data_IF_723427285779
#
_entry.id   IF_723427285779
#
_cell.length_a   1.000
_cell.length_b   1.000
_cell.length_c   1.000
_cell.angle_alpha   90.00
_cell.angle_beta   90.00
_cell.angle_gamma   90.00
#
_symmetry.space_group_name_H-M   'P 1'
#
loop_
_entity.id
_entity.type
_entity.pdbx_description
1 polymer ?
#
# COMPACT_ATOMS: atom_id res chain seq x y z
N UNK A 1 0.36 10.76 8.87
CA UNK A 1 1.69 9.95 8.86
C UNK A 1 1.79 10.50 7.09
N UNK A 2 2.81 9.89 7.15
CA UNK A 2 3.29 9.29 5.74
C UNK A 2 2.44 8.70 4.99
N UNK A 3 2.39 7.42 5.30
CA UNK A 3 1.34 6.54 4.57
C UNK A 3 -0.32 6.91 4.60
N UNK A 4 -0.70 7.88 5.15
CA UNK A 4 -2.04 8.49 4.86
C UNK A 4 -1.74 9.86 3.97
N UNK A 5 -0.38 10.58 3.63
CA UNK A 5 -0.55 11.22 2.99
C UNK A 5 -0.41 10.73 1.21
N UNK A 6 0.58 9.67 1.20
CA UNK A 6 0.61 8.71 0.10
C UNK A 6 -0.62 8.29 -0.48
N UNK A 7 -1.40 7.72 0.67
CA UNK A 7 -2.66 7.05 0.28
C UNK A 7 -3.51 8.20 -0.54
N UNK A 8 -3.74 9.61 -0.21
CA UNK A 8 -4.59 10.46 -0.57
C UNK A 8 -3.58 11.31 -1.91
N UNK A 9 -2.50 11.30 -2.24
CA UNK A 9 -1.99 11.63 -3.52
C UNK A 9 -1.36 10.73 -4.50
N UNK A 10 -1.73 9.26 -3.79
CA UNK A 10 -1.99 8.21 -5.23
C UNK A 10 -1.96 8.12 -6.42
N UNK A 11 -3.42 8.73 -6.40
CA UNK A 11 -3.94 8.96 -7.97
C UNK A 11 -2.96 9.62 -8.49
N UNK A 12 -2.96 10.88 -7.96
CA UNK A 12 -2.31 12.01 -8.91
C UNK A 12 -0.51 11.61 -9.23
N UNK A 13 0.30 10.02 -8.51
CA UNK A 13 1.47 9.68 -8.95
C UNK A 13 1.14 8.41 -9.98
N UNK A 14 0.61 7.82 -9.78
CA UNK A 14 -0.43 6.78 -10.92
C UNK A 14 -0.96 6.70 -11.88
N UNK A 15 -0.99 6.58 -12.86
CA UNK A 15 -1.75 6.48 -14.12
C UNK A 15 -3.07 5.55 -13.93
N UNK A 16 -4.33 5.92 -13.83
CA UNK A 16 -5.34 5.13 -13.95
C UNK A 16 -4.92 4.06 -14.29
N UNK A 17 -5.47 2.69 -13.61
CA UNK A 17 -5.02 1.39 -14.06
C UNK A 17 -3.76 0.86 -13.41
N UNK A 18 -2.88 1.69 -13.41
CA UNK A 18 -1.71 1.47 -12.92
C UNK A 18 -1.56 0.86 -11.33
N UNK A 19 -0.60 0.02 -10.86
CA UNK A 19 0.02 -0.16 -9.64
C UNK A 19 0.84 0.92 -9.18
N UNK A 20 1.17 0.90 -7.59
CA UNK A 20 1.85 0.97 -6.99
C UNK A 20 2.40 0.00 -5.81
N UNK A 21 3.74 -0.33 -5.54
CA UNK A 21 4.25 -1.26 -4.55
C UNK A 21 4.44 -0.51 -3.21
N UNK A 22 4.30 -0.70 -2.76
CA UNK A 22 4.79 -0.67 -1.00
C UNK A 22 5.28 -1.53 -0.59
N UNK A 23 6.74 -1.73 0.12
CA UNK A 23 7.55 -2.20 1.33
C UNK A 23 7.35 -1.83 2.81
N UNK A 24 6.40 -2.31 3.43
CA UNK A 24 6.31 -2.11 4.93
C UNK A 24 7.05 -3.16 6.02
N UNK A 25 8.29 -2.37 6.43
CA UNK A 25 8.72 -3.80 7.36
C UNK A 25 8.08 -4.12 8.28
N UNK A 26 8.42 -4.98 9.18
CA UNK A 26 7.33 -5.65 10.28
C UNK A 26 7.42 -4.59 11.08
N UNK A 27 8.14 -3.99 11.79
CA UNK A 27 7.87 -3.00 12.72
C UNK A 27 7.22 -1.65 12.21
N UNK A 28 7.24 -1.66 10.89
CA UNK A 28 6.26 -0.48 10.59
C UNK A 28 4.85 -0.13 10.50
N UNK A 29 4.40 -1.24 11.20
CA UNK A 29 2.45 -1.82 11.59
C UNK A 29 2.12 -2.25 10.06
N UNK A 30 2.31 -2.66 9.12
CA UNK A 30 1.60 -3.07 7.98
C UNK A 30 0.75 -3.25 8.06
N UNK A 31 -0.37 -4.00 8.97
CA UNK A 31 -1.72 -3.86 8.88
C UNK A 31 -2.51 -2.59 8.79
N UNK A 32 -1.75 -1.76 9.86
CA UNK A 32 -2.11 -0.14 9.82
C UNK A 32 -2.15 0.51 8.31
N UNK A 33 -0.90 0.13 7.85
CA UNK A 33 -0.12 0.69 6.51
C UNK A 33 -1.88 0.03 5.48
N UNK A 34 -1.86 -1.01 5.47
CA UNK A 34 -3.19 -1.87 4.59
C UNK A 34 -4.71 -1.28 4.84
N UNK A 35 -4.66 -0.51 6.08
CA UNK A 35 -6.14 -0.31 6.60
C UNK A 35 -6.39 1.30 6.05
N UNK A 36 -5.49 1.72 5.71
CA UNK A 36 -4.85 3.31 5.39
C UNK A 36 -5.55 3.45 4.13
N UNK A 37 -4.68 2.36 3.10
CA UNK A 37 -5.21 2.09 1.37
C UNK A 37 -6.14 1.61 1.66
N UNK A 38 -6.83 0.61 2.20
CA UNK A 38 -8.14 -0.17 2.01
C UNK A 38 -9.43 0.73 2.06
N UNK A 39 -9.08 1.66 3.66
CA UNK A 39 -10.38 2.86 3.32
C UNK A 39 -10.57 3.89 2.42
N UNK A 40 -9.32 3.79 1.35
CA UNK A 40 -10.07 4.89 0.46
C UNK A 40 -10.20 4.34 -0.80
N UNK A 41 -10.27 3.05 -0.89
CA UNK A 41 -11.59 2.14 -2.48
C UNK A 41 -10.51 2.23 -3.48
N UNK A 42 -9.54 2.21 -3.49
CA UNK A 42 -8.61 1.44 -4.53
C UNK A 42 -9.49 0.04 -5.32
N UNK A 43 -9.41 0.06 -6.45
CA UNK A 43 -9.79 -0.79 -6.91
C UNK A 43 -9.40 -1.96 -7.29
N UNK A 44 -8.34 -2.21 -6.50
CA UNK A 44 -7.45 -3.56 -6.09
C UNK A 44 -6.49 -3.23 -5.15
N UNK A 45 -6.14 -4.49 -4.19
CA UNK A 45 -5.47 -3.87 -2.91
C UNK A 45 -5.24 -5.69 -2.35
N UNK A 46 -3.63 -5.83 -2.71
CA UNK A 46 -3.23 -7.02 -2.21
C UNK A 46 -2.05 -6.69 -1.38
N UNK A 47 -1.83 -7.79 -0.20
CA UNK A 47 -1.65 -7.52 0.97
C UNK A 47 -0.66 -9.23 1.38
N UNK A 48 0.59 -9.12 0.77
CA UNK A 48 1.51 -10.29 1.31
C UNK A 48 3.24 -10.30 1.59
N UNK A 49 3.59 -11.65 2.16
CA UNK A 49 4.89 -11.40 2.55
C UNK A 49 5.74 -11.01 1.86
N UNK A 50 7.06 -10.77 2.10
CA UNK A 50 8.26 -10.62 0.94
C UNK A 50 8.61 -12.17 0.99
N UNK A 51 10.12 -12.53 0.71
CA UNK A 51 10.90 -13.73 0.32
C UNK A 51 11.08 -14.37 1.70
N UNK A 52 11.56 -13.41 2.63
CA UNK A 52 11.54 -13.39 3.94
C UNK A 52 11.35 -13.57 5.00
N UNK A 53 9.97 -13.18 4.66
CA UNK A 53 9.06 -12.77 5.77
C UNK A 53 9.27 -10.82 6.85
N UNK A 54 10.14 -10.85 6.20
CA UNK A 54 10.65 -9.38 7.53
C UNK A 54 10.20 -8.45 6.80
N UNK A 55 9.08 -8.37 5.59
CA UNK A 55 8.26 -7.33 5.26
C UNK A 55 6.50 -8.07 4.20
N UNK A 56 5.99 -6.66 4.90
CA UNK A 56 5.13 -7.17 3.99
C UNK A 56 4.71 -6.13 2.47
N UNK A 57 4.36 -6.87 1.69
CA UNK A 57 4.41 -5.96 0.05
C UNK A 57 2.85 -5.62 -0.02
N UNK A 58 2.25 -4.27 -0.10
CA UNK A 58 0.90 -3.89 -1.13
C UNK A 58 1.20 -3.58 -2.20
N UNK A 59 0.54 -4.09 -2.90
CA UNK A 59 0.25 -3.71 -3.88
C UNK A 59 -1.31 -3.00 -4.40
N UNK A 60 -1.05 -1.58 -4.57
CA UNK A 60 -2.70 -0.83 -4.66
C UNK A 60 -2.72 -0.96 -6.49
N UNK A 61 -3.65 -1.26 -6.69
CA UNK A 61 -4.00 -0.72 -8.26
C UNK A 61 -5.06 0.73 -8.01
N UNK A 62 -4.61 1.95 -8.85
CA UNK A 62 -4.68 2.50 -9.00
C UNK A 62 -6.22 2.83 -9.70
#
# INVERSE_FOLDING_TARGET
>A
SFYTRLSNIAPNLVRKGGNMLLEVGANGHPEKVFSIFDSKGYASLDYFNDYNNDKRILRIKV
#
